data_IF_170775378321
#
_entry.id   IF_170775378321
#
_cell.length_a   1.000
_cell.length_b   1.000
_cell.length_c   1.000
_cell.angle_alpha   90.00
_cell.angle_beta   90.00
_cell.angle_gamma   90.00
#
_symmetry.space_group_name_H-M   'P 1'
#
loop_
_entity.id
_entity.type
_entity.pdbx_description
1 polymer ?
#
# COMPACT_ATOMS: atom_id res chain seq x y z
N UNK A 1 -11.63 0.99 -6.34
CA UNK A 1 -10.01 1.06 -7.13
C UNK A 1 -9.06 -0.22 -7.25
N UNK A 2 -9.19 -0.95 -5.81
CA UNK A 2 -8.39 -2.14 -5.82
C UNK A 2 -9.00 -3.27 -6.92
N UNK A 3 -10.43 -3.31 -6.26
CA UNK A 3 -11.20 -4.07 -7.22
C UNK A 3 -11.03 -4.60 -9.00
N UNK A 4 -11.13 -2.70 -9.21
CA UNK A 4 -10.79 -2.99 -11.04
C UNK A 4 -9.21 -3.35 -11.41
N UNK A 5 -8.42 -2.91 -10.66
CA UNK A 5 -7.16 -3.77 -10.43
C UNK A 5 -7.12 -4.83 -10.50
N UNK A 6 -7.59 -6.02 -9.25
CA UNK A 6 -7.36 -6.93 -9.41
C UNK A 6 -8.01 -7.91 -10.79
N UNK A 7 -9.21 -7.63 -11.23
CA UNK A 7 -9.56 -7.79 -12.55
C UNK A 7 -8.79 -7.97 -13.50
N UNK A 8 -7.92 -6.40 -13.66
CA UNK A 8 -6.80 -6.60 -14.98
C UNK A 8 -5.48 -7.31 -14.76
N UNK A 9 -4.95 -7.53 -13.46
CA UNK A 9 -3.84 -8.47 -13.49
C UNK A 9 -4.29 -9.85 -12.96
N UNK A 10 -5.59 -10.46 -13.14
CA UNK A 10 -5.39 -11.81 -12.83
C UNK A 10 -4.69 -13.06 -13.30
N UNK A 11 -4.63 -12.52 -14.18
CA UNK A 11 -3.51 -13.41 -15.68
C UNK A 11 -2.04 -13.26 -15.71
N UNK A 12 -1.42 -11.67 -14.78
CA UNK A 12 -0.21 -11.87 -14.86
C UNK A 12 0.51 -12.60 -14.00
N UNK A 13 1.67 -12.93 -14.46
CA UNK A 13 2.62 -13.46 -13.93
C UNK A 13 3.57 -12.60 -12.74
N UNK A 14 3.54 -12.93 -11.10
CA UNK A 14 4.75 -11.97 -11.07
C UNK A 14 5.53 -12.93 -10.45
N UNK A 15 6.87 -12.73 -10.44
CA UNK A 15 7.83 -13.58 -10.04
C UNK A 15 7.73 -13.19 -8.28
N UNK A 16 7.96 -11.77 -7.79
CA UNK A 16 8.17 -11.29 -6.39
C UNK A 16 7.07 -10.71 -6.01
N UNK A 17 6.24 -10.71 -5.31
CA UNK A 17 5.81 -9.32 -4.68
C UNK A 17 6.11 -8.65 -3.21
N UNK A 18 6.00 -7.31 -3.22
CA UNK A 18 6.47 -6.84 -2.18
C UNK A 18 5.68 -5.93 -1.69
N UNK A 19 5.02 -5.42 -0.76
CA UNK A 19 4.22 -4.51 -0.14
C UNK A 19 4.98 -3.73 1.47
N UNK A 20 4.34 -2.74 1.66
CA UNK A 20 4.79 -2.00 3.42
C UNK A 20 3.96 -3.16 4.14
N UNK A 21 4.09 -3.20 5.40
CA UNK A 21 4.05 -3.74 6.15
C UNK A 21 2.44 -2.97 7.03
N UNK A 22 2.08 -1.74 6.62
CA UNK A 22 0.84 -0.62 6.96
C UNK A 22 -0.71 -2.00 7.27
N UNK A 23 -1.02 -2.06 7.87
CA UNK A 23 -2.25 -2.71 7.91
C UNK A 23 -3.15 -2.42 5.96
N UNK A 24 -3.44 -0.96 6.22
CA UNK A 24 -4.01 -0.54 4.82
C UNK A 24 -3.25 -1.44 3.37
N UNK A 25 -2.15 -1.21 3.40
CA UNK A 25 -1.57 -2.06 2.48
C UNK A 25 -1.74 -3.38 2.34
N UNK A 26 -1.70 -4.08 3.08
CA UNK A 26 -1.88 -5.79 3.76
C UNK A 26 -3.19 -6.25 3.10
N UNK A 27 -4.22 -5.43 3.45
CA UNK A 27 -5.57 -5.41 2.68
C UNK A 27 -5.49 -5.59 1.51
N UNK A 28 -4.41 -4.49 0.68
CA UNK A 28 -4.80 -4.25 -0.50
C UNK A 28 -4.16 -5.36 -1.04
N UNK A 29 -2.81 -5.86 -0.93
CA UNK A 29 -1.83 -6.84 -1.31
C UNK A 29 -2.61 -8.19 -1.24
N UNK A 30 -3.52 -8.06 -0.12
CA UNK A 30 -3.79 -9.87 -0.41
C UNK A 30 -5.20 -9.94 -0.82
N UNK A 31 -6.22 -8.63 -1.56
CA UNK A 31 -7.41 -8.72 -1.97
C UNK A 31 -6.48 -9.06 -3.65
N UNK A 32 -5.43 -8.46 -3.91
CA UNK A 32 -5.18 -8.41 -5.42
C UNK A 32 -4.55 -9.57 -5.68
N UNK A 33 -3.82 -10.49 -4.73
CA UNK A 33 -3.23 -12.00 -4.60
C UNK A 33 -4.46 -13.13 -4.73
N UNK A 34 -5.53 -12.30 -3.93
CA UNK A 34 -6.68 -13.58 -3.94
C UNK A 34 -7.26 -13.21 -5.49
N UNK A 35 -6.97 -12.46 -6.50
CA UNK A 35 -7.84 -12.33 -7.42
C UNK A 35 -7.07 -13.02 -8.73
N UNK A 36 -5.86 -13.18 -8.34
CA UNK A 36 -4.82 -14.00 -9.54
C UNK A 36 -5.17 -15.37 -9.56
N UNK A 37 -4.97 -15.55 -10.65
CA UNK A 37 -5.44 -17.43 -11.47
C UNK A 37 -4.30 -17.83 -11.85
N UNK A 38 -2.43 -17.13 -11.55
CA UNK A 38 -1.74 -17.66 -11.35
C UNK A 38 -0.86 -18.34 -10.21
N UNK A 39 0.24 -19.00 -10.33
CA UNK A 39 1.01 -18.99 -9.28
C UNK A 39 1.48 -17.65 -8.37
N UNK A 40 0.81 -17.37 -7.06
CA UNK A 40 1.18 -16.93 -6.08
C UNK A 40 2.50 -16.58 -6.26
N UNK A 41 3.55 -16.11 -5.98
CA UNK A 41 4.90 -15.87 -4.88
C UNK A 41 4.30 -15.37 -3.66
N UNK A 42 5.56 -15.92 -2.55
CA UNK A 42 5.23 -15.17 -1.63
C UNK A 42 5.48 -13.86 -1.01
N UNK A 43 4.57 -12.82 -0.54
CA UNK A 43 4.31 -11.94 -0.04
C UNK A 43 5.06 -11.88 1.15
N UNK A 44 6.13 -10.10 0.46
CA UNK A 44 7.53 -10.04 1.34
C UNK A 44 6.82 -8.76 1.80
N UNK A 45 6.97 -8.49 3.11
CA UNK A 45 6.22 -7.24 4.00
C UNK A 45 7.32 -6.99 4.25
N UNK A 46 7.50 -5.38 4.13
CA UNK A 46 8.76 -4.88 4.81
C UNK A 46 8.48 -3.12 5.78
N UNK A 47 9.04 -2.94 6.49
CA UNK A 47 8.59 -1.73 6.99
C UNK A 47 9.70 -0.61 5.86
N UNK A 48 10.56 -0.78 4.91
CA UNK A 48 11.10 -0.02 3.68
C UNK A 48 10.31 0.64 3.06
N UNK A 49 9.28 0.32 3.05
CA UNK A 49 8.43 0.26 1.98
C UNK A 49 7.11 1.85 2.62
N UNK A 50 6.98 1.84 3.96
CA UNK A 50 6.50 2.87 4.47
C UNK A 50 6.09 3.94 3.77
N UNK A 51 5.29 4.40 3.84
CA UNK A 51 4.95 5.97 3.93
C UNK A 51 6.07 6.83 4.93
N UNK A 52 5.96 8.01 3.61
CA UNK A 52 7.17 8.93 4.70
C UNK A 52 6.36 8.84 6.21
N UNK A 53 6.85 9.18 7.04
CA UNK A 53 6.73 9.41 8.44
C UNK A 53 6.57 10.94 8.69
N UNK A 54 5.32 11.41 8.68
CA UNK A 54 5.08 13.18 8.86
C UNK A 54 5.72 13.58 10.62
N UNK A 55 6.19 12.73 11.67
CA UNK A 55 6.01 13.15 12.78
C UNK A 55 4.57 13.59 13.35
N UNK A 56 5.34 14.72 14.36
CA UNK A 56 4.33 15.67 15.00
C UNK A 56 3.37 15.95 13.83
N UNK A 57 3.07 15.58 12.53
CA UNK A 57 2.21 15.95 11.57
C UNK A 57 1.42 14.68 10.51
N UNK A 58 1.49 13.24 11.50
CA UNK A 58 0.92 12.75 11.26
C UNK A 58 -0.55 12.92 11.84
N UNK A 59 -1.68 12.84 10.64
CA UNK A 59 -3.17 12.83 11.45
C UNK A 59 -3.67 14.51 11.43
N UNK A 60 -3.05 15.16 11.27
CA UNK A 60 -3.17 16.35 11.01
C UNK A 60 -3.85 16.58 9.76
N UNK A 61 -4.96 17.64 9.67
CA UNK A 61 -5.71 18.34 8.25
C UNK A 61 -4.67 19.28 7.85
N UNK A 62 -4.77 19.04 6.54
CA UNK A 62 -4.09 19.90 5.52
C UNK A 62 -3.95 21.09 6.14
N UNK A 63 -4.97 21.90 7.07
CA UNK A 63 -5.38 23.41 7.07
C UNK A 63 -4.49 23.85 8.04
N UNK A 64 -4.49 22.25 8.92
CA UNK A 64 -3.68 23.17 10.48
C UNK A 64 -1.60 22.44 10.00
N UNK A 65 -1.90 22.07 9.05
CA UNK A 65 -0.29 22.11 9.14
C UNK A 65 0.36 23.30 7.97
N UNK A 66 -0.60 24.13 7.47
CA UNK A 66 0.09 25.31 6.66
C UNK A 66 -0.02 26.46 7.61
N UNK A 67 -0.50 26.61 8.49
CA UNK A 67 -0.32 27.88 9.93
C UNK A 67 0.92 27.29 10.79
N UNK A 68 1.53 26.30 11.10
CA UNK A 68 2.63 25.80 11.36
C UNK A 68 3.91 26.16 10.78
N UNK A 69 3.48 26.30 9.65
CA UNK A 69 4.97 26.98 8.91
C UNK A 69 5.20 27.98 8.71
N UNK A 70 4.22 28.76 9.43
CA UNK A 70 4.11 30.83 8.82
C UNK A 70 5.11 31.38 10.24
N UNK A 71 5.22 29.75 11.55
CA UNK A 71 6.05 30.84 12.52
C UNK A 71 7.41 30.00 12.58
#
# INVERSE_FOLDING_TARGET
MAKSLGVHLKDEVFTRIYSSDLERTRLTTKYLVSQLNTDVPKVKFTPLLRERNFGDWEFLPTKVCVMKTQE
#
